data_IF_867779471815
#
_entry.id   IF_867779471815
#
_cell.length_a   1.000
_cell.length_b   1.000
_cell.length_c   1.000
_cell.angle_alpha   90.00
_cell.angle_beta   90.00
_cell.angle_gamma   90.00
#
_symmetry.space_group_name_H-M   'P 1'
#
loop_
_entity.id
_entity.type
_entity.pdbx_description
1 polymer ?
#
# COMPACT_ATOMS: atom_id res chain seq x y z
N UNK A 1 -51.39 46.27 13.60
CA UNK A 1 -50.32 47.42 13.60
C UNK A 1 -49.24 47.03 14.45
N UNK A 2 -47.91 47.48 14.04
CA UNK A 2 -46.58 47.48 15.11
C UNK A 2 -46.26 46.23 15.43
N UNK A 3 -44.86 45.88 15.30
CA UNK A 3 -43.61 44.67 15.35
C UNK A 3 -43.09 44.97 16.40
N UNK A 4 -41.63 44.38 16.75
CA UNK A 4 -40.52 44.27 16.69
C UNK A 4 -40.74 43.83 18.85
N UNK A 5 -39.83 42.95 19.65
CA UNK A 5 -38.08 42.70 18.80
C UNK A 5 -37.58 41.70 19.43
N UNK A 6 -36.97 41.19 19.14
CA UNK A 6 -35.54 39.94 19.73
C UNK A 6 -34.87 40.96 20.76
N UNK A 7 -34.65 40.16 21.95
CA UNK A 7 -33.83 40.75 22.80
C UNK A 7 -33.34 39.46 23.55
N UNK A 8 -31.93 39.11 22.87
CA UNK A 8 -30.75 38.50 23.29
C UNK A 8 -30.44 38.96 24.54
N UNK A 9 -30.09 38.92 25.74
CA UNK A 9 -28.99 38.96 26.96
C UNK A 9 -28.54 37.99 27.83
N UNK A 10 -27.16 38.13 26.88
CA UNK A 10 -26.50 37.13 27.80
C UNK A 10 -26.06 37.40 29.13
N UNK A 11 -25.98 36.35 30.09
CA UNK A 11 -25.62 36.25 31.24
C UNK A 11 -25.67 34.63 31.99
N UNK A 12 -24.83 33.64 32.59
CA UNK A 12 -23.62 34.07 33.32
C UNK A 12 -23.42 32.47 33.55
N UNK A 13 -21.64 32.53 32.87
CA UNK A 13 -20.91 31.38 33.25
C UNK A 13 -21.13 30.94 34.71
N UNK A 14 -21.42 29.22 35.08
CA UNK A 14 -21.30 28.75 36.24
C UNK A 14 -20.27 27.30 35.40
N UNK A 15 -19.10 27.51 35.30
CA UNK A 15 -18.02 26.17 35.52
C UNK A 15 -18.39 25.72 36.77
N UNK A 16 -18.85 24.32 36.74
CA UNK A 16 -18.99 22.97 37.31
C UNK A 16 -17.82 21.94 36.64
N UNK A 17 -16.72 21.95 37.23
CA UNK A 17 -15.35 21.22 36.91
C UNK A 17 -16.44 19.83 37.57
N UNK A 18 -16.41 19.04 36.78
CA UNK A 18 -16.55 17.76 37.11
C UNK A 18 -16.02 16.87 35.57
N UNK A 19 -15.15 16.11 36.05
CA UNK A 19 -14.62 15.79 35.30
C UNK A 19 -15.54 14.30 34.94
N UNK A 20 -15.72 13.94 34.17
CA UNK A 20 -15.92 12.74 33.38
C UNK A 20 -15.14 12.54 32.04
N UNK A 21 -14.03 11.88 32.22
CA UNK A 21 -13.61 12.07 30.59
C UNK A 21 -15.03 11.34 29.99
N UNK A 22 -15.53 11.40 28.90
CA UNK A 22 -16.16 11.41 27.97
C UNK A 22 -15.83 9.98 27.41
N UNK A 23 -16.61 8.76 27.01
CA UNK A 23 -16.02 7.91 26.73
C UNK A 23 -15.49 8.54 25.56
N UNK A 24 -14.51 7.80 25.15
CA UNK A 24 -14.22 8.38 23.89
C UNK A 24 -15.12 7.86 22.62
N UNK A 25 -15.45 9.04 21.92
CA UNK A 25 -15.79 7.59 20.62
C UNK A 25 -15.17 7.02 20.17
N UNK A 26 -15.24 5.63 19.91
CA UNK A 26 -14.30 4.56 19.53
C UNK A 26 -13.72 5.26 18.71
N UNK A 27 -12.08 5.53 19.00
CA UNK A 27 -10.99 5.60 18.56
C UNK A 27 -11.25 5.64 16.86
N UNK A 28 -11.27 6.80 16.04
CA UNK A 28 -11.78 6.91 14.30
C UNK A 28 -9.88 5.76 14.18
N UNK A 29 -10.77 4.79 13.36
CA UNK A 29 -9.39 3.95 13.10
C UNK A 29 -8.51 4.56 12.94
N UNK A 30 -6.92 4.41 13.84
CA UNK A 30 -6.25 5.06 14.15
C UNK A 30 -5.68 4.81 12.59
N UNK A 31 -4.77 6.05 12.88
CA UNK A 31 -4.06 6.65 11.66
C UNK A 31 -3.16 5.68 11.41
N UNK A 32 -2.54 5.24 10.37
CA UNK A 32 -2.39 3.82 10.00
C UNK A 32 -1.25 3.12 11.13
N UNK A 33 -1.47 1.46 11.29
CA UNK A 33 -0.44 1.04 11.30
C UNK A 33 0.75 1.25 10.92
N UNK A 34 2.13 0.61 11.92
CA UNK A 34 3.06 1.05 11.30
C UNK A 34 3.58 0.83 9.70
N UNK A 35 3.93 1.58 8.88
CA UNK A 35 3.92 2.00 7.47
C UNK A 35 4.71 0.01 6.50
N UNK A 36 3.51 0.17 5.87
CA UNK A 36 3.26 -1.02 4.90
C UNK A 36 3.11 -1.21 3.75
N UNK A 37 3.93 -1.91 3.16
CA UNK A 37 3.28 -2.38 1.51
C UNK A 37 2.98 -3.81 1.62
N UNK A 38 2.24 -4.25 0.93
CA UNK A 38 1.52 -5.60 0.74
C UNK A 38 1.58 -5.85 -0.72
N UNK A 39 2.54 -7.37 -0.91
CA UNK A 39 2.77 -7.65 -2.36
C UNK A 39 1.37 -8.87 -2.45
N UNK A 40 1.12 -9.15 -3.26
CA UNK A 40 -0.19 -10.14 -3.49
C UNK A 40 -0.17 -10.97 -4.89
N UNK A 41 0.32 -9.90 -5.84
CA UNK A 41 0.52 -10.84 -7.83
C UNK A 41 2.12 -10.84 -7.43
N UNK A 42 2.14 -11.76 -8.32
CA UNK A 42 1.50 -12.42 -9.55
C UNK A 42 0.79 -13.61 -8.81
N UNK A 43 1.19 -14.03 -7.87
CA UNK A 43 1.03 -15.59 -7.05
C UNK A 43 1.84 -16.87 -7.39
N UNK A 44 1.99 -17.68 -6.98
CA UNK A 44 2.78 -18.92 -6.71
C UNK A 44 3.25 -19.20 -8.43
N UNK A 45 2.26 -19.54 -9.76
CA UNK A 45 2.39 -19.89 -10.63
C UNK A 45 2.60 -21.18 -10.63
N UNK A 46 2.73 -22.04 -11.60
CA UNK A 46 4.20 -21.88 -13.05
C UNK A 46 3.27 -20.75 -13.93
N UNK A 47 4.87 -19.90 -14.11
CA UNK A 47 3.88 -18.76 -14.98
C UNK A 47 4.99 -19.25 -16.68
N UNK A 48 4.06 -19.20 -17.50
CA UNK A 48 4.83 -20.00 -18.84
C UNK A 48 5.60 -18.88 -19.42
N UNK A 49 6.72 -18.66 -19.58
CA UNK A 49 7.70 -17.73 -20.42
C UNK A 49 6.94 -17.39 -21.68
N UNK A 50 6.55 -16.25 -21.86
CA UNK A 50 6.26 -15.59 -23.18
C UNK A 50 4.91 -15.29 -22.53
N UNK A 51 4.77 -15.43 -20.99
CA UNK A 51 2.88 -14.90 -20.89
C UNK A 51 3.36 -13.42 -19.94
N UNK A 52 2.33 -12.44 -19.97
CA UNK A 52 2.86 -11.49 -18.68
C UNK A 52 1.72 -11.87 -17.75
N UNK A 53 2.30 -11.41 -16.71
CA UNK A 53 1.93 -11.19 -15.57
C UNK A 53 1.57 -10.15 -14.71
N UNK A 54 0.88 -10.30 -13.56
CA UNK A 54 0.50 -8.82 -12.92
C UNK A 54 1.10 -8.45 -11.70
N UNK A 55 2.26 -7.59 -11.55
CA UNK A 55 2.96 -7.31 -10.30
C UNK A 55 1.39 -6.08 -9.42
N UNK A 56 1.01 -6.56 -8.46
CA UNK A 56 -0.48 -6.11 -7.41
C UNK A 56 0.29 -5.90 -5.91
N UNK A 57 -0.21 -4.53 -5.84
CA UNK A 57 -0.09 -4.30 -4.43
C UNK A 57 -0.83 -3.41 -3.60
N UNK A 58 -1.00 -3.25 -2.29
CA UNK A 58 -1.51 -2.00 -1.61
C UNK A 58 -0.45 -1.87 -0.31
N UNK A 59 -0.55 -0.54 -0.25
CA UNK A 59 -0.04 0.04 1.35
C UNK A 59 -1.11 0.47 2.42
N UNK A 60 -0.10 0.46 3.57
CA UNK A 60 -0.97 0.83 5.01
C UNK A 60 -0.10 1.58 5.69
N UNK A 61 -0.34 3.24 6.12
CA UNK A 61 0.04 3.87 6.61
C UNK A 61 1.29 4.51 6.18
N UNK A 62 0.86 4.87 4.68
CA UNK A 62 2.20 5.69 3.64
C UNK A 62 1.54 6.89 3.20
N UNK A 63 1.71 8.16 3.03
CA UNK A 63 1.15 8.64 1.66
C UNK A 63 1.48 8.73 0.68
N UNK A 64 0.81 8.82 -0.18
CA UNK A 64 0.85 9.11 -1.88
C UNK A 64 2.24 9.43 -2.37
N UNK A 65 3.82 8.26 -2.75
CA UNK A 65 5.12 8.71 -3.21
C UNK A 65 5.17 7.40 -4.53
N UNK A 66 6.06 7.96 -5.03
CA UNK A 66 6.42 7.14 -5.89
C UNK A 66 7.39 5.99 -5.46
N UNK A 67 7.15 4.41 -6.08
CA UNK A 67 7.45 3.64 -5.78
C UNK A 67 8.37 2.61 -7.23
N UNK A 68 9.23 1.98 -6.66
CA UNK A 68 9.70 1.31 -7.73
C UNK A 68 9.36 -0.39 -7.27
N UNK A 69 8.71 -1.00 -8.64
CA UNK A 69 8.44 -1.96 -8.58
C UNK A 69 9.71 -2.96 -9.08
N UNK A 70 10.34 -4.19 -8.67
CA UNK A 70 11.00 -5.16 -9.51
C UNK A 70 10.60 -6.65 -9.35
N UNK A 71 11.32 -7.21 -10.30
CA UNK A 71 11.13 -8.77 -10.28
C UNK A 71 12.75 -9.24 -10.11
N UNK A 72 12.75 -9.81 -9.58
CA UNK A 72 14.70 -10.34 -9.34
C UNK A 72 14.25 -12.03 -8.75
N UNK A 73 14.87 -12.63 -9.21
CA UNK A 73 15.63 -14.38 -8.69
C UNK A 73 15.70 -14.46 -7.19
N UNK A 74 15.07 -14.99 -6.59
CA UNK A 74 14.82 -15.54 -5.10
C UNK A 74 16.58 -14.96 -4.83
N UNK A 75 17.25 -14.89 -3.82
CA UNK A 75 17.93 -14.46 -2.94
C UNK A 75 19.21 -13.42 -3.93
N UNK A 76 18.49 -13.14 -5.60
CA UNK A 76 19.89 -12.13 -6.30
C UNK A 76 18.90 -11.11 -5.86
N UNK A 77 20.27 -9.85 -5.78
CA UNK A 77 19.20 -8.44 -5.50
C UNK A 77 19.45 -7.62 -6.70
N UNK A 78 19.48 -8.49 -7.94
CA UNK A 78 19.72 -7.44 -9.13
C UNK A 78 18.18 -7.99 -10.15
N UNK A 79 17.54 -6.94 -10.35
CA UNK A 79 16.13 -6.61 -11.32
C UNK A 79 16.31 -7.16 -12.28
N UNK A 80 15.84 -8.05 -12.61
CA UNK A 80 15.85 -8.62 -14.36
C UNK A 80 13.79 -8.01 -15.09
N UNK A 81 13.35 -6.92 -14.49
CA UNK A 81 12.11 -5.77 -14.50
C UNK A 81 12.57 -5.14 -13.69
N UNK A 82 12.02 -3.77 -13.93
CA UNK A 82 11.80 -2.95 -13.41
C UNK A 82 11.09 -1.72 -13.60
N UNK A 83 9.80 -1.10 -13.20
CA UNK A 83 9.80 0.38 -13.49
C UNK A 83 8.81 1.41 -12.28
N UNK A 84 8.08 2.22 -12.43
CA UNK A 84 7.48 2.95 -11.72
C UNK A 84 6.25 3.00 -11.50
N UNK A 85 6.36 3.34 -10.18
CA UNK A 85 4.69 3.54 -9.73
C UNK A 85 4.40 4.55 -8.99
N UNK A 86 3.14 4.13 -8.26
CA UNK A 86 2.82 4.92 -6.74
C UNK A 86 2.36 3.77 -5.48
N UNK A 87 2.42 4.00 -4.28
CA UNK A 87 2.50 3.02 -3.19
C UNK A 87 1.25 2.45 -2.91
N UNK A 88 0.22 3.47 -3.15
CA UNK A 88 -1.36 3.41 -2.31
C UNK A 88 -2.05 2.19 -2.41
N UNK A 89 -1.90 1.41 -3.52
CA UNK A 89 -2.81 0.63 -4.59
C UNK A 89 -2.61 0.48 -5.95
N UNK A 90 -2.00 -0.71 -6.14
CA UNK A 90 -1.34 -0.53 -7.98
C UNK A 90 -1.31 -1.81 -8.35
N UNK A 91 -1.65 -1.70 -9.82
CA UNK A 91 -1.14 -3.08 -10.81
C UNK A 91 -0.76 -2.79 -11.74
N UNK A 92 0.38 -3.74 -11.93
CA UNK A 92 1.41 -3.22 -13.27
C UNK A 92 1.59 -4.47 -14.16
N UNK A 93 1.19 -4.76 -15.23
CA UNK A 93 2.23 -6.00 -16.46
C UNK A 93 3.06 -5.88 -16.16
N UNK A 94 3.84 -7.36 -16.27
CA UNK A 94 5.29 -7.07 -16.51
C UNK A 94 5.25 -9.03 -17.35
N UNK A 95 6.38 -8.78 -17.97
CA UNK A 95 6.47 -9.93 -18.85
C UNK A 95 7.31 -10.79 -18.09
N UNK A 96 7.29 -12.14 -18.91
CA UNK A 96 8.14 -13.30 -18.23
C UNK A 96 8.49 -13.42 -19.97
N UNK A 97 9.46 -12.84 -20.11
CA UNK A 97 10.42 -12.84 -21.19
C UNK A 97 11.51 -13.70 -20.97
N UNK A 98 12.53 -13.77 -21.60
CA UNK A 98 13.95 -14.46 -21.87
C UNK A 98 15.14 -14.89 -20.73
N UNK A 99 14.58 -13.65 -20.01
CA UNK A 99 15.55 -13.25 -18.51
C UNK A 99 14.89 -14.38 -17.67
N UNK A 100 13.71 -14.77 -17.34
CA UNK A 100 13.27 -15.40 -16.70
C UNK A 100 14.13 -16.76 -17.14
N UNK A 101 14.24 -17.38 -16.26
CA UNK A 101 15.36 -19.07 -16.48
C UNK A 101 13.85 -20.16 -15.76
N UNK A 102 13.23 -20.91 -16.41
CA UNK A 102 12.56 -22.08 -16.07
C UNK A 102 13.15 -22.94 -14.82
N UNK A 103 12.40 -23.15 -13.94
CA UNK A 103 12.40 -24.02 -12.90
C UNK A 103 13.40 -22.61 -11.76
N UNK A 104 13.82 -21.18 -11.57
CA UNK A 104 13.85 -20.72 -11.04
C UNK A 104 12.54 -19.40 -9.93
N UNK A 105 12.97 -19.26 -8.89
CA UNK A 105 12.16 -18.73 -8.01
C UNK A 105 12.07 -17.44 -8.67
N UNK A 106 10.99 -16.27 -8.41
CA UNK A 106 11.38 -15.01 -8.97
C UNK A 106 10.16 -14.39 -7.64
N UNK A 107 10.45 -13.27 -7.13
CA UNK A 107 9.71 -12.71 -6.36
C UNK A 107 9.33 -11.18 -6.82
N UNK A 108 8.11 -10.65 -6.68
CA UNK A 108 8.11 -8.90 -6.70
C UNK A 108 8.65 -8.31 -5.30
N UNK A 109 9.32 -7.47 -5.71
CA UNK A 109 9.49 -6.25 -4.95
C UNK A 109 9.25 -5.29 -5.05
N UNK A 110 8.21 -4.39 -3.98
CA UNK A 110 8.22 -3.04 -4.21
C UNK A 110 8.32 -2.05 -3.28
N UNK A 111 9.12 -1.39 -3.62
CA UNK A 111 9.80 -0.70 -2.56
C UNK A 111 9.84 1.25 -2.67
N UNK A 112 9.53 2.01 -1.81
CA UNK A 112 9.57 3.48 -1.90
C UNK A 112 10.76 4.30 -2.38
N UNK A 113 10.71 4.70 -3.13
CA UNK A 113 11.63 5.54 -4.06
C UNK A 113 12.61 6.82 -2.72
N UNK A 114 11.84 7.11 -2.20
CA UNK A 114 12.40 8.12 -1.29
C UNK A 114 13.04 7.05 -0.32
N UNK A 115 12.97 5.68 0.32
CA UNK A 115 13.20 5.22 1.16
C UNK A 115 13.11 3.41 0.84
N UNK A 116 14.22 2.78 0.21
CA UNK A 116 14.00 1.55 -0.12
C UNK A 116 14.15 0.32 0.93
N UNK A 117 14.02 1.20 2.50
CA UNK A 117 14.25 -0.04 3.37
C UNK A 117 12.93 -0.12 3.45
N UNK A 118 11.67 1.05 3.46
CA UNK A 118 10.08 0.65 3.07
C UNK A 118 9.51 -0.26 1.84
N UNK A 119 9.80 -1.35 2.19
CA UNK A 119 9.63 -2.61 0.65
C UNK A 119 8.52 -3.56 1.62
N UNK A 120 7.73 -4.06 0.36
CA UNK A 120 7.15 -4.93 0.36
C UNK A 120 7.63 -6.32 -0.31
N UNK A 121 7.32 -7.70 -0.36
CA UNK A 121 7.29 -9.13 -1.01
C UNK A 121 6.55 -9.30 -1.19
N UNK A 122 6.49 -9.81 -2.03
CA UNK A 122 5.76 -10.94 -2.71
C UNK A 122 6.05 -12.09 -2.20
N UNK A 123 5.21 -13.24 -2.25
CA UNK A 123 5.15 -15.08 -2.47
C UNK A 123 6.50 -15.57 -3.88
N UNK A 124 7.24 -16.11 -3.49
CA UNK A 124 8.29 -16.71 -4.60
C UNK A 124 7.09 -16.96 -5.61
N UNK A 125 7.44 -17.02 -7.02
CA UNK A 125 6.61 -17.55 -7.96
C UNK A 125 7.52 -18.17 -8.88
N UNK A 126 7.16 -19.36 -9.66
CA UNK A 126 8.13 -20.23 -10.36
C UNK A 126 7.83 -20.15 -11.98
N UNK A 127 9.08 -19.88 -12.82
CA UNK A 127 8.35 -19.85 -14.08
C UNK A 127 8.85 -21.49 -14.93
N UNK A 128 7.86 -22.01 -16.06
CA UNK A 128 7.90 -22.82 -16.92
C UNK A 128 8.32 -22.59 -18.21
N UNK A 129 8.96 -23.34 -18.86
CA UNK A 129 9.15 -22.80 -20.45
C UNK A 129 7.77 -22.60 -21.23
N UNK A 130 8.30 -22.25 -22.35
CA UNK A 130 7.05 -21.64 -23.45
C UNK A 130 6.35 -22.67 -23.55
N UNK A 131 4.85 -22.59 -23.87
CA UNK A 131 4.41 -23.41 -24.44
C UNK A 131 4.10 -23.79 -25.65
#
# INVERSE_FOLDING_TARGET
MKSITFSLVLAIFVAFVYSTPFPQAPEAPGDGGEPKIVVAGPGPGPWSQGSEQVASWWSIGIEDEPVTVSTLAEGDPTPIFSADSTVLAGSLPFPIDDKYSPGTNYIVEVALKSNPEVKGTGEPFTVTPAS
#
